data_IF_244059141183
#
_entry.id   IF_244059141183
#
_cell.length_a   1.000
_cell.length_b   1.000
_cell.length_c   1.000
_cell.angle_alpha   90.00
_cell.angle_beta   90.00
_cell.angle_gamma   90.00
#
_symmetry.space_group_name_H-M   'P 1'
#
loop_
_entity.id
_entity.type
_entity.pdbx_description
1 polymer ?
#
# COMPACT_ATOMS: atom_id res chain seq x y z
N UNK A 1 1.29 -26.76 -18.40
CA UNK A 1 1.22 -25.65 -19.26
C UNK A 1 0.79 -24.35 -17.69
N UNK A 2 0.06 -24.95 -16.64
CA UNK A 2 -0.24 -23.86 -15.62
C UNK A 2 0.84 -23.49 -14.82
N UNK A 3 1.85 -23.85 -14.97
CA UNK A 3 3.25 -23.36 -14.72
C UNK A 3 4.00 -22.11 -15.37
N UNK A 4 3.81 -22.07 -16.59
CA UNK A 4 4.72 -20.89 -17.40
C UNK A 4 3.71 -19.54 -16.94
N UNK A 5 2.33 -19.56 -16.56
CA UNK A 5 1.54 -18.38 -16.23
C UNK A 5 1.81 -17.80 -15.03
N UNK A 6 2.65 -18.76 -14.27
CA UNK A 6 3.02 -17.67 -12.72
C UNK A 6 4.38 -17.65 -13.14
N UNK A 7 5.03 -17.87 -14.02
CA UNK A 7 6.54 -17.55 -14.41
C UNK A 7 6.94 -16.18 -14.99
N UNK A 8 5.66 -16.15 -15.57
CA UNK A 8 5.38 -14.14 -16.54
C UNK A 8 4.95 -12.81 -15.41
N UNK A 9 5.04 -13.09 -14.21
CA UNK A 9 4.38 -12.44 -13.47
C UNK A 9 5.11 -11.56 -12.20
N UNK A 10 6.64 -12.56 -12.04
CA UNK A 10 7.15 -12.28 -10.79
C UNK A 10 8.84 -12.45 -11.25
N UNK A 11 9.57 -11.19 -12.28
CA UNK A 11 10.70 -10.81 -12.44
C UNK A 11 10.46 -9.66 -12.92
N UNK A 12 10.34 -8.74 -11.59
CA UNK A 12 11.01 -6.98 -11.89
C UNK A 12 12.45 -7.50 -10.42
N UNK A 13 13.19 -6.97 -11.44
CA UNK A 13 14.33 -7.14 -10.30
C UNK A 13 14.56 -7.27 -9.37
N UNK A 14 15.07 -7.58 -7.93
CA UNK A 14 14.39 -7.56 -6.29
C UNK A 14 15.53 -6.29 -5.85
N UNK A 15 16.30 -5.05 -6.37
CA UNK A 15 17.60 -4.83 -5.59
C UNK A 15 17.37 -3.02 -5.40
N UNK A 16 16.22 -2.74 -5.94
CA UNK A 16 15.78 -0.95 -4.97
C UNK A 16 13.87 -1.14 -5.16
N UNK A 17 13.36 -0.83 -4.41
CA UNK A 17 12.16 -0.51 -3.75
C UNK A 17 12.13 0.89 -4.26
N UNK A 18 11.37 1.41 -4.74
CA UNK A 18 10.35 2.88 -5.06
C UNK A 18 10.31 3.78 -3.69
N UNK A 19 9.95 2.83 -2.84
CA UNK A 19 9.55 3.39 -1.04
C UNK A 19 10.65 3.22 -0.32
N UNK A 20 10.90 4.33 0.81
CA UNK A 20 11.23 4.31 2.07
C UNK A 20 11.29 2.73 2.88
N UNK A 21 12.04 2.71 3.94
CA UNK A 21 11.53 1.30 4.57
C UNK A 21 9.80 1.10 5.54
N UNK A 22 10.26 2.54 5.95
CA UNK A 22 8.68 2.67 6.53
C UNK A 22 7.38 2.47 5.80
N UNK A 23 7.85 3.22 4.37
CA UNK A 23 6.19 2.76 3.57
C UNK A 23 6.22 1.25 3.06
N UNK A 24 7.59 0.55 2.99
CA UNK A 24 7.40 -0.75 2.43
C UNK A 24 6.77 -1.78 3.57
N UNK A 25 7.26 -1.59 4.97
CA UNK A 25 6.38 -2.11 6.33
C UNK A 25 4.93 -1.84 6.03
N UNK A 26 4.59 -0.62 5.97
CA UNK A 26 3.00 -0.26 5.87
C UNK A 26 2.19 -0.92 4.49
N UNK A 27 3.37 -1.40 3.55
CA UNK A 27 2.39 -2.04 2.26
C UNK A 27 2.48 -3.60 2.58
N UNK A 28 3.61 -4.05 3.27
CA UNK A 28 3.90 -5.33 3.25
C UNK A 28 2.57 -5.79 4.26
N UNK A 29 1.89 -4.82 4.98
CA UNK A 29 0.78 -5.10 6.03
C UNK A 29 -0.43 -4.51 5.54
N UNK A 30 -0.55 -4.23 4.26
CA UNK A 30 -2.06 -3.77 3.37
C UNK A 30 -2.42 -4.74 2.88
N UNK A 31 -3.84 -4.55 2.12
CA UNK A 31 -4.37 -5.17 1.10
C UNK A 31 -3.56 -5.10 -0.37
N UNK A 32 -2.68 -4.22 -0.99
CA UNK A 32 -2.17 -4.26 -1.59
C UNK A 32 -0.51 -4.62 -1.35
N UNK A 33 -0.50 -4.72 -2.75
CA UNK A 33 1.40 -5.41 -3.00
C UNK A 33 2.10 -4.14 -3.57
N UNK A 34 3.24 -3.72 -3.24
CA UNK A 34 4.34 -3.12 -3.46
C UNK A 34 4.10 -2.41 -5.09
N UNK A 35 3.97 -3.76 -6.39
CA UNK A 35 4.01 -3.73 -7.64
C UNK A 35 2.59 -2.80 -7.80
N UNK A 36 1.49 -3.18 -7.15
CA UNK A 36 -0.20 -2.09 -7.45
C UNK A 36 0.13 -1.32 -6.96
N UNK A 37 0.98 -0.66 -5.26
CA UNK A 37 0.94 0.79 -5.50
C UNK A 37 1.58 1.39 -5.98
N UNK A 38 2.64 1.04 -6.66
CA UNK A 38 3.67 1.44 -7.70
C UNK A 38 2.57 1.89 -9.17
N UNK A 39 1.91 0.93 -9.56
CA UNK A 39 0.85 1.58 -10.70
C UNK A 39 0.28 1.98 -10.34
N UNK A 40 -1.10 2.05 -9.49
CA UNK A 40 -1.85 3.15 -8.66
C UNK A 40 -0.94 4.75 -8.93
N UNK A 41 0.16 4.91 -8.38
CA UNK A 41 0.95 6.18 -8.24
C UNK A 41 2.00 6.83 -9.37
N UNK A 42 1.67 5.58 -10.50
CA UNK A 42 1.46 5.25 -11.80
C UNK A 42 1.02 5.99 -12.74
N UNK A 43 -0.15 5.78 -12.22
CA UNK A 43 -1.90 6.16 -12.91
C UNK A 43 -1.82 6.93 -12.45
N UNK A 44 -1.33 7.72 -11.34
CA UNK A 44 -1.63 9.24 -10.69
C UNK A 44 -0.73 10.13 -11.38
N UNK A 45 0.37 9.93 -11.79
CA UNK A 45 1.29 10.80 -12.10
C UNK A 45 2.32 11.45 -10.75
N UNK A 46 2.51 10.47 -10.05
CA UNK A 46 2.48 10.50 -8.35
C UNK A 46 4.33 9.54 -8.65
N UNK A 47 4.85 8.90 -9.49
CA UNK A 47 5.54 7.77 -9.67
C UNK A 47 6.22 7.50 -10.95
N UNK A 48 7.09 7.99 -11.64
CA UNK A 48 7.41 7.62 -12.75
C UNK A 48 8.20 6.49 -13.00
N UNK A 49 7.75 5.15 -13.02
CA UNK A 49 8.42 3.93 -12.99
C UNK A 49 8.40 3.36 -14.34
N UNK A 50 9.30 2.86 -14.66
CA UNK A 50 8.97 1.95 -15.76
C UNK A 50 8.79 0.79 -15.38
N UNK A 51 7.81 -0.34 -16.24
CA UNK A 51 7.23 -1.62 -16.01
C UNK A 51 7.87 -2.81 -17.09
N UNK A 52 8.95 -3.54 -16.61
CA UNK A 52 8.87 -4.61 -17.89
C UNK A 52 8.11 -5.43 -18.51
N UNK A 53 6.89 -5.03 -18.48
CA UNK A 53 5.96 -6.06 -19.03
C UNK A 53 5.24 -5.01 -20.03
N UNK A 54 4.33 -6.15 -20.71
CA UNK A 54 3.89 -5.73 -21.82
C UNK A 54 2.26 -4.84 -21.61
N UNK A 55 1.97 -3.39 -22.37
CA UNK A 55 1.01 -2.89 -22.39
C UNK A 55 -0.28 -3.40 -21.78
N UNK A 56 -0.37 -4.58 -22.56
CA UNK A 56 -1.65 -5.54 -22.34
C UNK A 56 -1.79 -6.09 -20.59
N UNK A 57 -0.45 -6.23 -20.67
CA UNK A 57 0.04 -6.82 -18.75
C UNK A 57 -0.64 -5.86 -17.84
N UNK A 58 0.02 -4.36 -18.31
CA UNK A 58 0.19 -3.11 -17.09
C UNK A 58 -1.26 -3.18 -17.43
N UNK A 59 -1.97 -2.52 -18.40
CA UNK A 59 -3.46 -2.04 -17.97
C UNK A 59 -4.63 -3.34 -17.38
N UNK A 60 -3.83 -5.12 -17.58
CA UNK A 60 -4.47 -6.19 -16.40
C UNK A 60 -4.17 -5.77 -15.01
N UNK A 61 -3.06 -5.52 -14.77
CA UNK A 61 -2.79 -5.55 -13.29
C UNK A 61 -3.47 -3.59 -13.23
N UNK A 62 -3.47 -2.72 -13.56
CA UNK A 62 -3.96 -1.31 -13.15
C UNK A 62 -5.48 -2.19 -12.89
N UNK A 63 -5.90 -3.03 -13.87
CA UNK A 63 -7.42 -2.93 -13.24
C UNK A 63 -8.08 -3.50 -12.14
N UNK A 64 -6.97 -4.54 -11.96
CA UNK A 64 -7.06 -5.51 -10.39
C UNK A 64 -6.70 -4.44 -9.71
N UNK A 65 -5.82 -3.43 -9.82
CA UNK A 65 -5.60 -2.52 -8.64
C UNK A 65 -7.00 -1.80 -7.96
N UNK A 66 -7.83 -1.22 -9.05
CA UNK A 66 -8.96 -0.44 -9.08
C UNK A 66 -9.69 -1.10 -8.72
N UNK A 67 -10.11 -2.68 -8.97
CA UNK A 67 -11.03 -3.35 -8.29
C UNK A 67 -10.87 -3.44 -6.83
N UNK A 68 -9.85 -3.38 -6.60
CA UNK A 68 -8.98 -4.17 -4.76
C UNK A 68 -9.38 -2.86 -4.32
N UNK A 69 -9.19 -1.12 -5.07
CA UNK A 69 -9.91 0.32 -4.21
C UNK A 69 -10.70 0.14 -4.13
N UNK A 70 -11.85 0.01 -4.79
CA UNK A 70 -13.51 -0.23 -4.84
C UNK A 70 -13.75 -1.49 -3.93
N UNK A 71 -13.37 -2.33 -3.81
CA UNK A 71 -13.51 -3.51 -2.83
C UNK A 71 -13.34 -3.20 -1.31
N UNK A 72 -12.36 -2.65 -1.27
CA UNK A 72 -12.03 -1.92 -0.07
C UNK A 72 -13.28 -1.08 0.57
N UNK A 73 -13.26 0.27 -0.43
CA UNK A 73 -14.61 1.50 -0.86
C UNK A 73 -15.77 0.50 0.25
N UNK A 74 -16.31 -0.15 -0.44
CA UNK A 74 -17.50 -1.33 0.16
C UNK A 74 -17.31 -2.22 1.21
N UNK A 75 -15.95 -2.79 1.49
CA UNK A 75 -15.40 -3.27 2.97
C UNK A 75 -15.73 -2.29 4.12
N UNK A 76 -14.97 -0.71 3.83
CA UNK A 76 -15.22 0.01 4.79
C UNK A 76 -16.61 0.23 5.16
N UNK A 77 -17.39 0.95 4.07
CA UNK A 77 -19.30 1.26 3.92
C UNK A 77 -19.63 -0.10 4.72
N UNK A 78 -18.78 -1.08 4.55
CA UNK A 78 -20.58 -2.42 5.54
C UNK A 78 -19.53 -2.09 6.76
N UNK A 79 -18.26 -2.16 7.29
CA UNK A 79 -18.02 -2.13 8.32
C UNK A 79 -18.31 -0.91 8.95
N UNK A 80 -18.42 -0.21 8.80
CA UNK A 80 -19.22 1.41 9.75
C UNK A 80 -20.61 1.35 9.68
N UNK A 81 -21.62 0.51 8.37
CA UNK A 81 -22.84 -0.04 8.50
C UNK A 81 -23.40 -0.48 9.53
N UNK A 82 -22.11 -1.36 10.43
CA UNK A 82 -22.57 -2.45 11.61
C UNK A 82 -21.72 -1.86 12.80
N UNK A 83 -20.91 -0.84 12.55
CA UNK A 83 -20.44 -0.11 14.14
C UNK A 83 -19.13 -1.05 13.89
N UNK A 84 -18.60 -1.69 13.79
CA UNK A 84 -17.27 -2.45 13.18
C UNK A 84 -16.35 -1.75 13.70
N UNK A 85 -16.31 -0.79 12.52
CA UNK A 85 -15.23 0.45 12.64
C UNK A 85 -15.80 2.10 12.91
N UNK A 86 -15.13 2.78 13.38
CA UNK A 86 -15.93 4.15 14.03
C UNK A 86 -15.28 4.78 12.42
N UNK A 87 -15.81 5.95 12.05
CA UNK A 87 -15.88 6.90 10.87
C UNK A 87 -14.64 7.02 10.99
N UNK A 88 -14.31 8.10 11.95
CA UNK A 88 -12.82 8.94 12.05
C UNK A 88 -11.85 8.55 13.53
N UNK A 89 -11.19 8.03 13.36
CA UNK A 89 -10.16 7.67 14.62
C UNK A 89 -9.65 8.82 14.13
N UNK A 90 -9.27 10.34 15.03
CA UNK A 90 -8.65 11.34 15.14
C UNK A 90 -6.51 10.81 14.79
N UNK A 91 -6.90 9.53 15.47
CA UNK A 91 -5.21 9.03 15.33
C UNK A 91 -5.21 8.23 14.04
N UNK A 92 -5.93 7.75 13.40
CA UNK A 92 -5.45 7.33 11.27
C UNK A 92 -5.38 8.42 11.24
N UNK A 93 -6.06 9.83 11.06
CA UNK A 93 -6.04 10.94 9.91
C UNK A 93 -4.24 11.40 10.83
N UNK A 94 -4.50 11.65 11.90
CA UNK A 94 -2.39 11.82 12.51
C UNK A 94 -1.70 10.97 11.45
N UNK A 95 -1.63 9.57 12.03
CA UNK A 95 -0.82 8.74 11.43
C UNK A 95 -0.56 8.44 9.92
N UNK A 96 -1.63 9.29 9.50
CA UNK A 96 -1.66 9.59 7.70
C UNK A 96 -0.92 10.57 7.10
N UNK A 97 -1.26 11.81 7.74
CA UNK A 97 -0.33 12.90 8.05
C UNK A 97 0.80 12.60 8.10
N UNK A 98 1.42 12.28 9.31
CA UNK A 98 3.19 11.89 9.75
C UNK A 98 3.87 11.07 8.36
N UNK A 99 2.49 9.80 7.95
CA UNK A 99 3.29 8.90 6.96
C UNK A 99 3.56 9.92 5.53
N UNK A 100 2.78 11.11 5.65
CA UNK A 100 2.97 12.16 4.14
C UNK A 100 4.08 13.10 4.83
N UNK A 101 4.78 13.37 5.62
CA UNK A 101 5.57 13.70 5.77
C UNK A 101 6.94 13.17 5.56
N UNK A 102 6.60 11.44 6.14
CA UNK A 102 7.97 10.77 6.19
C UNK A 102 8.54 9.85 4.21
N UNK A 103 7.11 10.03 3.53
CA UNK A 103 7.29 9.78 2.79
C UNK A 103 8.38 10.72 1.48
N UNK A 104 7.99 11.70 1.78
CA UNK A 104 8.91 12.80 0.77
C UNK A 104 10.10 13.04 1.35
N UNK A 105 10.86 12.78 2.02
CA UNK A 105 12.04 12.73 3.02
C UNK A 105 12.95 11.67 2.62
N UNK A 106 14.18 12.01 1.91
CA UNK A 106 15.52 11.00 1.71
C UNK A 106 15.74 10.67 2.66
N UNK A 107 15.63 11.17 4.29
CA UNK A 107 16.04 10.91 5.26
C UNK A 107 15.72 9.55 5.89
N UNK A 108 16.13 8.44 5.78
CA UNK A 108 16.22 7.17 6.79
C UNK A 108 16.15 7.34 8.53
N UNK A 109 15.02 7.84 9.23
CA UNK A 109 15.42 8.37 10.67
C UNK A 109 15.97 6.98 11.30
N UNK A 110 16.94 7.34 12.03
CA UNK A 110 17.27 6.64 12.76
C UNK A 110 16.82 5.88 13.99
N UNK A 111 15.51 6.00 13.85
CA UNK A 111 14.63 5.68 15.01
C UNK A 111 13.12 4.86 13.95
N UNK A 112 13.23 4.75 12.83
CA UNK A 112 12.65 3.84 11.80
C UNK A 112 11.84 2.98 12.63
N UNK A 113 12.43 2.13 13.26
CA UNK A 113 12.14 0.75 14.29
C UNK A 113 10.94 0.73 15.02
N UNK A 114 11.43 2.37 15.91
CA UNK A 114 10.02 3.00 16.90
C UNK A 114 8.85 3.27 16.03
N UNK A 115 9.06 4.07 15.07
CA UNK A 115 8.46 4.89 14.10
C UNK A 115 6.90 3.68 13.90
N UNK A 116 7.81 2.72 12.98
CA UNK A 116 7.08 1.46 12.56
C UNK A 116 6.08 0.84 13.88
N UNK A 117 7.14 0.81 15.16
CA UNK A 117 6.31 -0.27 16.10
C UNK A 117 4.89 0.72 16.59
N UNK A 118 5.29 2.20 16.54
CA UNK A 118 3.85 2.94 17.19
C UNK A 118 3.11 3.07 16.05
N UNK A 119 2.85 2.82 14.66
CA UNK A 119 1.97 2.77 13.90
C UNK A 119 0.99 1.39 13.77
N UNK A 120 2.21 0.54 14.15
CA UNK A 120 1.36 -1.04 14.58
C UNK A 120 0.78 -1.03 16.10
N UNK A 121 1.32 -0.49 16.78
CA UNK A 121 0.56 -0.28 18.07
C UNK A 121 -0.65 0.68 18.11
N UNK A 122 -0.79 1.62 17.10
CA UNK A 122 -2.21 2.36 16.98
C UNK A 122 -2.90 1.85 16.18
N UNK A 123 -2.97 1.11 15.14
CA UNK A 123 -3.54 0.03 14.72
C UNK A 123 -3.99 -0.80 15.17
N UNK A 124 -3.81 -1.98 16.03
CA UNK A 124 -3.96 -2.47 16.76
C UNK A 124 -5.03 -2.15 17.58
N UNK A 125 -4.78 -1.24 18.34
CA UNK A 125 -5.76 -0.32 19.49
C UNK A 125 -6.29 0.07 18.75
N UNK A 126 -6.66 0.42 17.52
CA UNK A 126 -8.34 0.71 16.86
C UNK A 126 -8.92 -0.74 16.44
N UNK A 127 -8.10 -1.99 16.44
CA UNK A 127 -8.92 -3.02 15.97
C UNK A 127 -9.12 -3.91 17.15
N UNK A 128 -8.67 -3.82 18.23
CA UNK A 128 -8.80 -4.26 19.83
C UNK A 128 -9.81 -3.71 20.89
N UNK A 129 -10.37 -2.27 20.10
CA UNK A 129 -12.06 -2.16 20.34
C UNK A 129 -13.13 -2.66 21.01
#
# INVERSE_FOLDING_TARGET
>A
MKEAILFCIAMSDPDKSNFNTIIQEIIKKSLFTERQIEIILKQKKMLDVEFGVSKGAYYRQLSQARSKIESLYYTILLLQAYDVILPESDVMFRLAEQLNVMKESDFAPENESQIIDVIQKAVKQLVNM
#
